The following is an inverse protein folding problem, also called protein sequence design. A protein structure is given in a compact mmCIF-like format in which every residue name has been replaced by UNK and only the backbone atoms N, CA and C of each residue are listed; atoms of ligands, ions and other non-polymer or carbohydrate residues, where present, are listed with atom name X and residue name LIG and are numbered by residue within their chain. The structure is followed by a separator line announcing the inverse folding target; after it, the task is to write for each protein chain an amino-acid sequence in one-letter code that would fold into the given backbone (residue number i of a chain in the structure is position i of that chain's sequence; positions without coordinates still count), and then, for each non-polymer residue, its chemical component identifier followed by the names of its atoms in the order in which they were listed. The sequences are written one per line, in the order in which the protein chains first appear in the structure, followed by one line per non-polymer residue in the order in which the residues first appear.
data_IF_205861270565
#
_entry.id   IF_205861270565
#
_cell.length_a   1.000
_cell.length_b   1.000
_cell.length_c   1.000
_cell.angle_alpha   90.00
_cell.angle_beta   90.00
_cell.angle_gamma   90.00
#
_symmetry.space_group_name_H-M   'P 1'
#
loop_
_entity.id
_entity.type
_entity.pdbx_description
1 polymer ?
#
# COMPACT_ATOMS: atom_id res chain seq x y z
N UNK A 1 3.37 -8.82 -7.98
CA UNK A 1 2.74 -7.38 -8.06
C UNK A 1 1.48 -7.21 -7.37
N UNK A 2 0.47 -7.33 -8.10
CA UNK A 2 -1.10 -7.07 -7.82
C UNK A 2 -1.30 -8.02 -6.31
N UNK A 3 -1.12 -9.18 -6.46
CA UNK A 3 -1.77 -9.09 -5.16
C UNK A 3 -1.32 -9.19 -3.64
N UNK A 4 0.34 -8.74 -3.37
CA UNK A 4 0.19 -7.70 -2.08
C UNK A 4 -0.41 -6.75 -1.87
N UNK A 5 -1.27 -5.86 -2.81
CA UNK A 5 -2.13 -4.59 -2.35
C UNK A 5 -3.72 -5.64 -2.32
N UNK A 6 -3.90 -7.07 -2.47
CA UNK A 6 -5.32 -7.58 -2.25
C UNK A 6 -5.74 -7.76 -0.59
N UNK A 7 -7.11 -7.27 -0.05
CA UNK A 7 -7.11 -8.28 0.85
C UNK A 7 -7.00 -9.55 1.11
N UNK A 8 -7.37 -10.30 0.03
CA UNK A 8 -7.02 -11.91 0.41
C UNK A 8 -6.10 -12.05 -1.18
N UNK A 9 -4.57 -12.95 -0.75
CA UNK A 9 -3.73 -13.18 -1.42
C UNK A 9 -3.50 -14.78 -1.44
N UNK A 10 -3.97 -15.80 -2.49
CA UNK A 10 -4.00 -17.14 -2.47
C UNK A 10 -3.19 -17.36 -3.97
N UNK A 11 -2.33 -18.49 -3.30
CA UNK A 11 -1.53 -19.32 -4.52
C UNK A 11 -2.49 -20.54 -4.81
N UNK A 12 -3.10 -20.67 -6.08
CA UNK A 12 -4.35 -21.86 -5.96
C UNK A 12 -4.43 -22.24 -7.52
N UNK A 13 -4.08 -23.84 -7.23
CA UNK A 13 -4.01 -24.40 -8.93
C UNK A 13 -5.01 -26.07 -8.73
N UNK A 14 -5.39 -26.08 -10.13
CA UNK A 14 -6.62 -27.43 -10.39
C UNK A 14 -5.12 -28.64 -10.04
N UNK A 15 -6.30 -29.55 -9.61
CA UNK A 15 -5.50 -30.90 -9.41
C UNK A 15 -5.12 -31.32 -10.67
N UNK A 16 -3.51 -31.75 -11.13
CA UNK A 16 -3.28 -32.53 -12.15
C UNK A 16 -2.58 -30.86 -13.13
N UNK A 17 -2.52 -29.96 -12.74
CA UNK A 17 -1.79 -28.32 -13.30
C UNK A 17 -0.13 -28.14 -12.72
N UNK A 18 0.34 -27.49 -13.71
CA UNK A 18 1.88 -27.27 -12.59
C UNK A 18 2.11 -26.66 -11.59
N UNK A 19 2.60 -27.13 -10.21
CA UNK A 19 2.96 -26.87 -9.18
C UNK A 19 3.39 -25.49 -9.11
N UNK A 20 2.47 -24.84 -8.16
CA UNK A 20 2.80 -23.14 -7.98
C UNK A 20 3.27 -23.11 -6.65
N UNK A 21 3.39 -23.73 -6.18
CA UNK A 21 4.20 -23.52 -4.98
C UNK A 21 5.56 -22.31 -4.69
N UNK A 22 5.39 -21.16 -3.57
CA UNK A 22 6.42 -20.38 -3.55
C UNK A 22 7.71 -21.00 -3.35
N UNK A 23 7.65 -22.11 -2.65
CA UNK A 23 9.63 -22.48 -2.51
C UNK A 23 9.89 -23.19 -3.91
N UNK A 24 9.46 -22.88 -4.96
CA UNK A 24 9.57 -23.34 -6.15
C UNK A 24 10.27 -22.88 -6.50
N UNK A 25 9.78 -21.27 -6.59
CA UNK A 25 10.73 -20.27 -7.02
C UNK A 25 11.90 -20.14 -7.41
N UNK A 26 12.57 -20.14 -8.71
CA UNK A 26 13.72 -19.42 -8.59
C UNK A 26 14.53 -18.37 -7.54
N UNK A 27 13.92 -17.71 -7.44
CA UNK A 27 13.86 -16.55 -6.56
C UNK A 27 13.95 -16.30 -5.43
N UNK A 28 13.40 -17.05 -4.56
CA UNK A 28 13.23 -17.13 -3.65
C UNK A 28 13.10 -15.79 -1.84
N UNK A 29 13.99 -15.42 -2.23
CA UNK A 29 14.42 -14.00 -1.36
C UNK A 29 13.62 -12.79 -1.98
N UNK A 30 13.77 -12.64 -3.34
CA UNK A 30 12.63 -11.40 -3.96
C UNK A 30 11.06 -11.80 -3.35
N UNK A 31 10.56 -13.10 -3.67
CA UNK A 31 9.31 -13.71 -2.92
C UNK A 31 9.03 -13.19 -2.02
N UNK A 32 9.89 -13.58 -1.02
CA UNK A 32 10.14 -13.91 0.98
C UNK A 32 9.94 -12.01 0.97
N UNK A 33 10.61 -11.32 0.38
CA UNK A 33 10.63 -9.87 0.63
C UNK A 33 9.35 -9.04 -0.02
N UNK A 34 8.64 -9.51 -1.14
CA UNK A 34 7.27 -8.96 -1.76
C UNK A 34 6.30 -9.57 -0.64
N UNK A 35 6.28 -10.99 0.16
CA UNK A 35 5.20 -10.76 1.24
C UNK A 35 5.48 -10.54 2.70
N UNK A 36 6.95 -10.04 2.66
CA UNK A 36 7.27 -9.10 4.08
C UNK A 36 6.64 -7.54 3.76
N UNK A 37 6.95 -7.18 2.35
CA UNK A 37 6.09 -5.98 2.28
C UNK A 37 4.64 -6.40 2.42
N UNK A 38 4.00 -6.76 1.88
CA UNK A 38 2.37 -7.09 2.28
C UNK A 38 2.28 -7.11 3.86
N UNK A 39 2.65 -7.83 4.46
CA UNK A 39 2.35 -7.84 5.81
C UNK A 39 2.70 -6.53 6.56
N UNK A 40 3.94 -5.40 6.08
CA UNK A 40 3.73 -4.12 6.22
C UNK A 40 3.17 -3.41 5.84
N UNK A 41 2.08 -3.52 4.71
CA UNK A 41 1.33 -2.73 4.38
C UNK A 41 -0.34 -3.30 5.09
N UNK A 42 -0.40 -4.38 5.44
CA UNK A 42 -1.70 -5.14 6.01
C UNK A 42 -2.38 -4.03 6.93
N UNK A 43 -1.86 -2.71 7.99
CA UNK A 43 -2.77 -1.97 9.08
C UNK A 43 -3.24 -0.83 7.63
N UNK A 44 -2.67 -1.08 6.89
CA UNK A 44 -3.37 0.59 5.68
C UNK A 44 -3.89 -0.54 4.61
N UNK A 45 -4.06 -1.99 4.28
CA UNK A 45 -4.75 -2.67 3.47
C UNK A 45 -6.28 -2.69 4.33
N UNK A 46 -6.12 -3.05 5.61
CA UNK A 46 -6.81 -3.23 6.08
C UNK A 46 -8.14 -2.34 6.95
N UNK A 47 -7.22 -1.11 7.63
CA UNK A 47 -7.77 0.34 7.46
C UNK A 47 -9.06 0.34 6.53
N UNK A 48 -8.35 0.60 5.44
CA UNK A 48 -8.83 0.80 3.41
C UNK A 48 -9.98 -0.22 3.47
N UNK A 49 -9.83 -1.50 3.79
CA UNK A 49 -10.82 -2.22 3.08
C UNK A 49 -12.09 -2.32 4.48
N UNK A 50 -12.22 -2.57 5.67
CA UNK A 50 -12.93 -2.06 6.59
C UNK A 50 -13.79 -0.71 6.54
N UNK A 51 -12.75 0.85 6.11
CA UNK A 51 -13.53 2.29 5.80
C UNK A 51 -14.55 1.83 4.72
N UNK A 52 -14.13 1.14 3.85
CA UNK A 52 -14.92 1.07 2.15
C UNK A 52 -16.35 -0.12 2.67
N UNK A 53 -15.95 -1.24 3.50
CA UNK A 53 -16.94 -2.12 4.19
C UNK A 53 -17.92 -1.29 4.71
N UNK A 54 -17.78 -0.26 5.20
CA UNK A 54 -18.28 0.35 6.39
C UNK A 54 -19.26 1.18 5.98
N UNK A 55 -19.07 1.92 4.76
CA UNK A 55 -19.28 3.55 4.15
C UNK A 55 -19.67 3.28 2.80
N UNK A 56 -19.82 1.58 2.37
CA UNK A 56 -20.09 1.31 0.90
C UNK A 56 -19.39 1.91 0.05
N UNK A 57 -18.11 2.77 0.22
CA UNK A 57 -17.33 2.45 -0.60
C UNK A 57 -16.31 1.44 -1.25
N UNK A 58 -15.37 2.21 -2.28
CA UNK A 58 -14.56 1.52 -2.95
C UNK A 58 -13.00 1.59 -1.98
N UNK A 59 -13.30 -0.03 -1.99
CA UNK A 59 -11.42 -0.36 -1.65
C UNK A 59 -10.25 -0.38 -2.79
N UNK A 60 -10.32 -0.78 -3.64
CA UNK A 60 -9.85 -0.42 -5.44
C UNK A 60 -10.81 0.31 -6.23
N UNK A 61 -10.52 1.52 -6.24
CA UNK A 61 -10.69 2.21 -7.04
C UNK A 61 -10.13 3.14 -8.63
N UNK A 62 -10.81 3.10 -9.59
CA UNK A 62 -10.11 3.58 -10.49
C UNK A 62 -9.95 5.03 -10.74
N UNK A 63 -9.07 5.43 -11.68
CA UNK A 63 -8.54 6.57 -11.76
C UNK A 63 -9.99 7.32 -11.77
N UNK A 64 -10.70 7.11 -12.89
CA UNK A 64 -11.55 7.46 -13.12
C UNK A 64 -12.63 8.53 -12.33
N UNK A 65 -12.52 7.28 -11.19
CA UNK A 65 -13.44 7.91 -9.89
C UNK A 65 -13.09 9.22 -8.75
N UNK A 66 -11.29 8.39 -8.79
CA UNK A 66 -10.98 9.32 -7.68
C UNK A 66 -10.51 10.66 -8.24
N UNK A 67 -10.03 10.44 -9.63
CA UNK A 67 -9.87 12.24 -10.43
C UNK A 67 -10.93 11.89 -11.75
N UNK A 68 -11.82 12.72 -10.75
CA UNK A 68 -13.29 12.59 -12.18
C UNK A 68 -13.00 13.71 -13.07
N UNK A 69 -12.21 15.08 -12.70
CA UNK A 69 -12.25 15.90 -13.44
C UNK A 69 -11.21 16.12 -14.42
N UNK A 70 -10.06 14.97 -14.20
CA UNK A 70 -9.25 15.01 -14.82
C UNK A 70 -9.15 13.78 -16.52
N UNK A 71 -9.40 14.05 -17.84
CA UNK A 71 -9.82 14.18 -18.74
C UNK A 71 -9.08 12.46 -19.33
N UNK A 72 -7.43 12.81 -18.82
CA UNK A 72 -6.53 11.46 -19.05
C UNK A 72 -7.13 10.32 -17.74
N UNK A 73 -7.21 10.58 -16.85
CA UNK A 73 -7.12 10.03 -15.56
C UNK A 73 -8.18 8.75 -15.96
N UNK A 74 -9.31 9.11 -16.77
CA UNK A 74 -10.49 8.32 -16.86
C UNK A 74 -10.31 7.54 -18.10
N UNK A 75 -8.97 7.64 -18.91
CA UNK A 75 -8.76 6.33 -20.04
C UNK A 75 -7.84 5.82 -19.04
N UNK A 76 -7.66 5.84 -18.41
CA UNK A 76 -6.28 4.86 -17.63
C UNK A 76 -7.30 4.07 -17.08
N UNK A 77 -6.81 2.35 -17.67
CA UNK A 77 -7.47 1.44 -17.73
C UNK A 77 -6.38 -0.05 -16.87
N UNK A 78 -4.95 0.28 -16.26
CA UNK A 78 -4.15 -0.44 -16.13
C UNK A 78 -3.39 0.23 -14.63
N UNK A 79 -4.18 1.48 -14.32
CA UNK A 79 -3.53 2.15 -12.72
C UNK A 79 -4.90 1.62 -11.73
N UNK A 80 -4.70 1.97 -10.53
CA UNK A 80 -5.82 1.63 -9.62
C UNK A 80 -5.34 2.40 -8.34
N UNK A 81 -6.28 3.16 -7.74
CA UNK A 81 -6.39 3.63 -6.35
C UNK A 81 -6.19 2.40 -5.70
N UNK A 82 -5.36 2.01 -4.27
CA UNK A 82 -6.43 1.11 -3.34
C UNK A 82 -6.64 2.13 -1.77
N UNK A 83 -7.58 2.52 -1.60
CA UNK A 83 -7.95 3.62 -0.50
C UNK A 83 -7.73 5.01 -1.22
N UNK A 84 -7.45 5.81 -0.67
CA UNK A 84 -6.96 6.98 -0.48
C UNK A 84 -5.83 7.70 -0.59
N UNK A 85 -5.15 6.98 -0.11
CA UNK A 85 -4.05 7.10 -0.44
C UNK A 85 -2.59 6.58 -1.14
N UNK A 86 -3.08 5.07 -1.85
CA UNK A 86 -2.11 4.81 -2.75
C UNK A 86 -2.55 4.37 -3.92
N UNK A 87 -1.53 4.80 -4.84
CA UNK A 87 -1.60 4.33 -6.37
C UNK A 87 -1.10 2.82 -6.68
N UNK A 88 -1.54 2.54 -7.17
CA UNK A 88 -0.61 1.29 -7.61
C UNK A 88 -0.35 1.28 -9.21
N UNK A 89 0.49 0.59 -10.07
CA UNK A 89 0.58 0.87 -11.63
C UNK A 89 1.77 -0.58 -11.69
N UNK A 90 1.21 -2.09 -11.41
CA UNK A 90 1.15 -3.18 -11.71
C UNK A 90 2.08 -3.10 -13.08
N UNK A 91 3.18 -3.73 -13.38
CA UNK A 91 3.72 -4.40 -14.51
C UNK A 91 3.05 -5.55 -14.82
N UNK A 92 2.44 -5.64 -15.81
CA UNK A 92 1.72 -6.95 -16.46
C UNK A 92 2.28 -7.61 -17.32
N UNK A 93 3.06 -6.72 -18.03
CA UNK A 93 3.80 -7.83 -19.34
C UNK A 93 5.25 -8.45 -18.88
N UNK A 94 5.07 -9.98 -19.48
CA UNK A 94 5.96 -10.57 -19.55
C UNK A 94 7.23 -9.75 -19.95
N UNK A 95 8.94 -10.43 -18.83
CA UNK A 95 9.91 -9.13 -19.35
C UNK A 95 10.07 -7.74 -19.66
N UNK A 96 8.81 -7.16 -19.52
CA UNK A 96 9.44 -5.90 -19.21
C UNK A 96 10.50 -5.37 -17.89
N UNK A 97 10.38 -4.49 -18.40
CA UNK A 97 11.97 -3.43 -17.64
C UNK A 97 11.21 -2.56 -16.96
N UNK A 98 9.99 -1.82 -16.70
CA UNK A 98 9.28 -0.80 -16.49
C UNK A 98 8.06 -0.75 -17.32
N UNK A 99 7.54 0.50 -17.03
CA UNK A 99 6.10 0.69 -17.79
C UNK A 99 5.87 1.96 -17.60
N UNK A 100 5.33 2.41 -18.49
CA UNK A 100 4.38 4.10 -18.27
C UNK A 100 3.73 4.09 -17.48
N UNK A 101 3.64 5.57 -16.87
CA UNK A 101 2.37 5.59 -15.34
C UNK A 101 2.22 7.09 -15.64
N UNK A 102 0.74 7.04 -15.79
CA UNK A 102 0.10 8.52 -15.11
C UNK A 102 -0.29 8.95 -13.96
N UNK A 103 0.55 9.71 -13.32
CA UNK A 103 0.16 10.48 -12.19
C UNK A 103 -0.59 12.42 -12.43
N UNK A 104 -1.86 11.54 -12.26
CA UNK A 104 -3.20 12.91 -12.24
C UNK A 104 -2.38 13.44 -11.50
N UNK A 105 -1.98 14.34 -10.29
CA UNK A 105 -1.20 15.14 -9.17
C UNK A 105 0.11 14.40 -8.71
N UNK A 106 1.01 15.78 -8.02
CA UNK A 106 2.46 14.97 -7.69
C UNK A 106 1.99 14.43 -6.64
N UNK A 107 2.91 13.09 -6.68
CA UNK A 107 2.84 11.72 -6.00
C UNK A 107 4.40 11.55 -5.41
N UNK A 108 4.64 10.87 -4.10
CA UNK A 108 5.45 10.12 -3.91
C UNK A 108 5.80 8.89 -3.99
N UNK A 109 6.20 8.63 -5.08
CA UNK A 109 6.92 7.65 -5.56
C UNK A 109 7.69 6.47 -4.01
N UNK A 110 7.68 5.59 -3.82
CA UNK A 110 8.25 4.63 -3.06
C UNK A 110 8.78 3.12 -3.99
N UNK A 111 9.73 3.20 -3.64
CA UNK A 111 10.33 2.09 -4.06
C UNK A 111 10.97 0.90 -3.54
N UNK A 112 10.81 -0.15 -3.30
CA UNK A 112 10.91 -1.15 -2.69
C UNK A 112 11.96 -2.23 -3.15
N UNK A 113 13.13 -2.46 -2.58
CA UNK A 113 14.01 -3.48 -3.10
C UNK A 113 13.45 -4.65 -2.00
N UNK A 114 12.71 -5.45 -2.88
CA UNK A 114 12.21 -6.84 -1.90
C UNK A 114 13.45 -8.04 -1.94
N UNK A 115 14.45 -7.85 -2.12
CA UNK A 115 15.99 -8.79 -2.10
C UNK A 115 16.73 -8.44 -0.64
N UNK A 116 16.36 -7.09 -0.88
CA UNK A 116 17.60 -6.42 0.13
C UNK A 116 16.60 -5.75 1.36
N UNK A 117 16.93 -6.22 2.68
CA UNK A 117 16.05 -6.00 3.89
C UNK A 117 15.44 -4.67 4.42
N UNK A 118 14.19 -4.68 3.31
CA UNK A 118 13.53 -3.22 3.43
C UNK A 118 13.81 -1.95 3.24
N UNK A 119 15.01 -1.88 1.96
CA UNK A 119 15.14 -0.82 1.23
C UNK A 119 14.55 -0.26 0.29
N UNK A 120 13.66 0.99 1.10
CA UNK A 120 12.72 1.68 0.66
C UNK A 120 13.39 3.12 0.64
N UNK A 121 13.22 3.09 -0.98
CA UNK A 121 13.66 4.67 -1.30
C UNK A 121 12.40 5.59 -1.72
N UNK A 122 12.53 7.34 -1.81
CA UNK A 122 11.24 7.61 -1.79
C UNK A 122 11.79 8.94 -3.19
N UNK A 123 10.91 9.33 -3.85
CA UNK A 123 11.09 10.45 -4.51
C UNK A 123 10.20 10.82 -4.52
N UNK A 124 10.06 12.37 -4.85
CA UNK A 124 8.55 13.19 -5.51
C UNK A 124 8.83 12.97 -7.12
N UNK A 125 7.44 13.03 -7.64
CA UNK A 125 7.25 13.16 -8.96
C UNK A 125 6.54 13.72 -9.42
N UNK A 126 6.09 14.74 -10.16
CA UNK A 126 4.92 15.67 -10.83
C UNK A 126 4.05 15.16 -11.15
N UNK A 127 3.06 15.51 -11.65
CA UNK A 127 1.88 15.01 -12.31
C UNK A 127 2.41 15.11 -13.63
N UNK A 128 1.96 14.17 -14.07
CA UNK A 128 1.97 13.91 -15.67
C UNK A 128 1.95 12.27 -16.21
N UNK A 129 3.00 11.90 -17.53
CA UNK A 129 3.95 10.74 -17.96
C UNK A 129 5.07 10.66 -17.37
N UNK A 130 5.35 9.33 -16.65
CA UNK A 130 6.58 9.30 -16.63
C UNK A 130 6.95 7.40 -16.96
N UNK A 131 8.07 7.20 -17.33
CA UNK A 131 8.72 5.87 -16.96
C UNK A 131 9.06 5.56 -15.68
N UNK A 132 8.49 4.44 -15.73
CA UNK A 132 8.82 4.18 -14.37
C UNK A 132 9.65 2.63 -14.78
N UNK A 133 11.31 2.87 -14.78
CA UNK A 133 11.64 1.39 -14.69
C UNK A 133 12.12 0.30 -13.39
N UNK A 134 11.50 -0.55 -13.86
CA UNK A 134 11.07 -1.80 -12.19
C UNK A 134 12.10 -2.99 -12.72
N UNK A 135 12.65 -3.33 -11.44
CA UNK A 135 13.81 -4.63 -11.71
C UNK A 135 12.48 -5.83 -11.30
N UNK A 136 13.19 -7.00 -11.71
CA UNK A 136 12.28 -8.62 -11.55
C UNK A 136 12.17 -8.55 -9.56
N UNK A 137 13.04 -7.87 -8.69
CA UNK A 137 12.67 -7.86 -7.04
C UNK A 137 12.36 -6.57 -6.33
N UNK A 138 11.86 -5.69 -7.18
CA UNK A 138 11.81 -4.51 -7.04
C UNK A 138 9.80 -4.24 -7.00
N UNK A 139 9.22 -3.57 -6.62
CA UNK A 139 7.97 -3.31 -6.02
C UNK A 139 7.61 -2.01 -6.08
N UNK A 140 7.14 -0.77 -6.66
CA UNK A 140 6.93 0.70 -7.08
C UNK A 140 5.28 1.03 -7.19
N UNK A 141 5.15 1.93 -6.07
CA UNK A 141 4.55 2.67 -5.33
C UNK A 141 4.13 3.62 -5.43
N UNK A 142 2.76 4.42 -5.53
CA UNK A 142 3.11 6.00 -5.54
C UNK A 142 1.85 6.70 -3.99
N UNK A 143 2.31 7.46 -3.49
CA UNK A 143 1.59 8.14 -2.02
C UNK A 143 0.88 9.75 -2.77
N UNK A 144 -0.36 9.81 -2.73
CA UNK A 144 -0.99 11.04 -3.14
C UNK A 144 -0.27 12.18 -2.27
N UNK A 145 -0.17 13.38 -2.86
CA UNK A 145 0.37 14.83 -2.09
C UNK A 145 -0.82 14.81 -1.32
N UNK A 146 -0.45 15.33 0.03
CA UNK A 146 -1.04 15.93 0.83
C UNK A 146 -2.43 14.23 1.91
N UNK A 147 -1.65 13.17 1.50
CA UNK A 147 -2.28 11.91 2.05
C UNK A 147 -1.24 11.36 2.55
N UNK A 148 -1.48 10.17 3.76
CA UNK A 148 -1.02 9.50 4.48
C UNK A 148 -1.05 7.85 4.39
N UNK A 149 0.34 7.40 3.86
CA UNK A 149 0.40 5.77 4.23
C UNK A 149 0.89 5.31 5.20
N UNK A 150 -0.28 4.59 6.41
CA UNK A 150 0.69 4.23 7.23
C UNK A 150 1.03 2.63 7.29
N UNK A 151 2.37 2.09 7.44
CA UNK A 151 2.64 1.17 7.54
C UNK A 151 3.26 0.45 8.77
N UNK A 152 2.78 -0.87 8.85
CA UNK A 152 3.41 -1.65 9.98
C UNK A 152 5.16 -1.28 10.68
N UNK A 153 5.53 -0.96 11.49
CA UNK A 153 6.96 -1.00 11.96
C UNK A 153 7.08 -2.64 12.75
N UNK A 154 8.23 -3.45 12.13
CA UNK A 154 8.44 -4.81 12.25
C UNK A 154 7.50 -5.50 11.29
N UNK A 155 7.92 -7.09 11.40
CA UNK A 155 7.28 -7.83 10.70
C UNK A 155 8.66 -8.47 9.76
N UNK A 156 9.98 -8.48 10.44
CA UNK A 156 10.90 -8.86 9.94
C UNK A 156 11.04 -10.30 9.19
N UNK A 157 10.03 -10.59 9.25
CA UNK A 157 10.16 -12.41 8.98
C UNK A 157 8.46 -12.59 8.94
N UNK A 158 8.38 -13.62 7.80
CA UNK A 158 7.01 -14.16 7.11
C UNK A 158 6.84 -15.27 8.10
N UNK A 159 7.96 -15.92 8.97
CA UNK A 159 7.46 -16.90 9.37
C UNK A 159 6.98 -16.08 11.27
N UNK A 160 6.94 -14.97 11.74
CA UNK A 160 6.64 -14.30 12.05
C UNK A 160 5.81 -13.09 12.29
N UNK A 161 4.14 -13.44 11.34
CA UNK A 161 3.31 -12.82 11.03
C UNK A 161 2.50 -12.43 12.56
N UNK A 162 2.96 -13.04 13.70
CA UNK A 162 2.32 -12.12 14.86
C UNK A 162 3.34 -11.22 15.48
N UNK A 163 4.35 -10.88 14.98
CA UNK A 163 5.14 -9.60 14.81
C UNK A 163 4.33 -8.60 14.51
N UNK A 164 3.67 -8.75 13.71
CA UNK A 164 2.80 -7.10 12.67
C UNK A 164 2.24 -6.45 13.61
N UNK A 165 3.10 -5.69 14.24
CA UNK A 165 2.04 -4.43 15.10
C UNK A 165 0.98 -3.69 14.72
N UNK A 166 -0.04 -3.64 14.33
CA UNK A 166 -0.62 -2.83 14.10
C UNK A 166 -0.95 -1.41 14.61
N UNK A 167 -0.68 -1.17 16.13
CA UNK A 167 -0.69 -0.14 17.03
C UNK A 167 0.88 0.27 16.58
N UNK A 168 1.69 0.35 15.70
CA UNK A 168 3.11 1.20 15.92
C UNK A 168 3.44 0.94 14.41
N UNK A 169 3.40 2.29 13.71
CA UNK A 169 3.03 2.53 12.41
C UNK A 169 4.17 3.41 11.89
N UNK A 170 4.63 3.16 10.80
CA UNK A 170 5.57 4.45 10.37
C UNK A 170 4.51 4.70 9.14
N UNK A 171 4.92 6.44 9.02
CA UNK A 171 4.12 7.05 7.38
C UNK A 171 4.75 7.08 6.55
N UNK A 172 4.66 7.18 5.76
CA UNK A 172 4.43 7.79 4.28
C UNK A 172 3.92 8.75 3.93
N UNK A 173 4.70 9.65 3.69
CA UNK A 173 3.83 10.76 3.11
C UNK A 173 4.27 12.08 2.20
N UNK A 174 4.21 12.88 1.13
CA UNK A 174 4.44 13.60 1.00
C UNK A 174 3.39 15.25 1.05
N UNK A 175 3.34 15.55 2.26
CA UNK A 175 2.21 16.54 3.08
C UNK A 175 3.40 18.04 3.13
N UNK A 176 3.75 18.65 1.93
CA UNK A 176 4.00 20.02 2.32
C UNK A 176 3.19 21.02 3.06
N UNK A 177 2.07 20.49 3.63
CA UNK A 177 1.01 21.58 4.41
C UNK A 177 0.06 20.78 4.53
N UNK A 178 1.04 19.83 5.46
CA UNK A 178 0.34 18.40 6.49
C UNK A 178 -0.38 17.80 5.66
N UNK A 179 -0.92 16.60 6.50
CA UNK A 179 -1.79 15.73 6.09
C UNK A 179 -2.51 15.11 7.33
N UNK A 180 -3.94 14.78 7.23
CA UNK A 180 -4.50 13.44 8.21
C UNK A 180 -4.86 12.12 7.46
N UNK A 181 -4.93 11.37 8.18
CA UNK A 181 -5.49 10.19 7.92
C UNK A 181 -6.17 9.22 9.27
N UNK A 182 -7.71 9.08 8.86
CA UNK A 182 -8.35 8.63 9.55
C UNK A 182 -7.88 6.61 9.72
N UNK A 183 -7.35 6.30 10.44
CA UNK A 183 -6.70 4.89 10.73
C UNK A 183 -8.07 3.72 10.92
N UNK A 184 -7.90 2.94 10.73
CA UNK A 184 -9.22 1.60 11.43
C UNK A 184 -8.60 0.87 12.18
N UNK A 185 -9.00 0.15 13.36
CA UNK A 185 -8.15 -0.98 13.73
C UNK A 185 -9.15 -1.41 14.74
N UNK A 186 -9.01 -2.51 15.33
CA UNK A 186 -9.82 -3.66 16.06
C UNK A 186 -9.23 -4.76 16.55
N UNK A 187 -9.92 -4.90 17.21
CA UNK A 187 -9.17 -6.56 18.04
C UNK A 187 -9.20 -7.98 17.30
N UNK A 188 -10.00 -7.74 16.08
CA UNK A 188 -10.30 -8.84 14.88
C UNK A 188 -11.17 -9.57 15.39
N UNK A 189 -11.72 -9.60 16.49
CA UNK A 189 -12.50 -10.92 17.18
C UNK A 189 -14.07 -10.23 17.68
N UNK A 190 -14.10 -9.67 18.16
CA UNK A 190 -15.34 -8.83 18.64
C UNK A 190 -15.96 -8.20 17.64
N UNK A 191 -17.69 -7.97 17.70
CA UNK A 191 -18.68 -7.56 17.17
C UNK A 191 -19.33 -6.00 16.99
N UNK A 192 -18.34 -5.22 16.95
CA UNK A 192 -18.83 -3.75 17.38
C UNK A 192 -17.60 -3.15 16.76
N UNK A 193 -17.40 -3.94 15.56
CA UNK A 193 -16.28 -3.29 14.47
C UNK A 193 -17.05 -2.07 13.84
N UNK A 194 -17.89 -1.09 13.94
CA UNK A 194 -18.84 -0.16 13.50
C UNK A 194 -18.60 0.74 14.76
N UNK A 195 -18.00 0.66 15.64
CA UNK A 195 -18.19 1.33 16.80
C UNK A 195 -16.94 2.93 16.98
N UNK A 196 -17.60 4.18 16.89
CA UNK A 196 -16.57 5.22 16.57
C UNK A 196 -15.01 4.81 17.36
N UNK A 197 -14.74 4.45 18.43
CA UNK A 197 -13.45 4.07 18.73
C UNK A 197 -12.44 3.33 18.05
N UNK A 198 -12.57 2.76 16.47
CA UNK A 198 -11.83 2.00 15.74
C UNK A 198 -11.59 3.25 14.73
N UNK A 199 -12.16 4.09 15.32
CA UNK A 199 -11.28 5.05 14.27
C UNK A 199 -10.41 6.01 15.01
N UNK A 200 -8.66 5.97 14.43
CA UNK A 200 -8.10 6.78 15.69
C UNK A 200 -7.43 7.68 14.02
N UNK A 201 -7.62 9.07 14.48
CA UNK A 201 -6.79 10.31 13.93
C UNK A 201 -5.87 10.05 13.50
N UNK A 202 -5.02 10.39 13.18
CA UNK A 202 -3.12 10.58 12.53
C UNK A 202 -3.43 12.03 11.46
N UNK A 203 -2.27 12.65 12.24
CA UNK A 203 -1.67 13.64 11.37
C UNK A 203 -0.49 14.03 11.56
N UNK A 204 0.12 14.01 10.26
CA UNK A 204 1.40 14.89 10.21
C UNK A 204 1.28 16.19 9.98
N UNK A 205 2.68 16.84 10.21
CA UNK A 205 2.64 18.69 10.04
C UNK A 205 3.55 18.82 8.97
N UNK A 206 3.63 20.11 8.99
CA UNK A 206 4.80 20.19 7.68
C UNK A 206 6.41 19.87 7.86
N UNK A 207 6.66 19.70 8.81
CA UNK A 207 7.81 19.15 9.55
C UNK A 207 8.00 18.18 10.26
N UNK A 208 7.13 17.14 9.64
CA UNK A 208 6.90 15.71 9.62
C UNK A 208 7.04 15.01 10.87
N UNK A 209 6.44 16.43 12.08
CA UNK A 209 5.72 15.40 13.17
C UNK A 209 4.77 14.73 13.28
N UNK A 210 4.53 13.62 13.50
CA UNK A 210 3.46 12.73 13.51
C UNK A 210 2.80 12.54 15.11
N UNK A 211 1.58 12.61 14.90
CA UNK A 211 0.43 12.63 16.11
C UNK A 211 -0.67 11.50 15.83
N UNK A 212 -1.39 10.79 17.00
CA UNK A 212 -2.35 10.35 17.15
C UNK A 212 -3.01 10.78 18.43
N UNK A 213 -4.89 10.72 17.96
CA UNK A 213 -5.37 11.19 19.25
C UNK A 213 -5.69 9.53 19.85
N UNK A 214 -4.97 8.72 19.56
CA UNK A 214 -5.16 7.18 20.35
C UNK A 214 -3.65 6.99 21.34
N UNK A 215 -3.87 6.48 22.45
CA UNK A 215 -2.23 6.68 23.23
C UNK A 215 -1.54 4.90 23.03
N UNK A 216 -3.10 4.10 22.60
CA UNK A 216 -2.09 2.75 21.92
C UNK A 216 -1.67 2.87 20.41
N UNK A 217 -1.87 3.90 19.83
CA UNK A 217 -1.64 3.96 17.96
C UNK A 217 -0.50 4.36 18.06
N UNK A 218 0.79 4.00 18.43
CA UNK A 218 2.10 4.95 17.94
C UNK A 218 2.51 5.17 16.62
N UNK A 219 2.80 6.39 16.20
CA UNK A 219 3.09 7.17 14.49
C UNK A 219 4.89 7.63 15.05
N UNK A 220 5.21 7.32 13.73
CA UNK A 220 6.33 7.77 13.21
C UNK A 220 6.33 7.67 11.75
N UNK A 221 6.96 9.67 11.93
CA UNK A 221 6.92 10.19 9.99
C UNK A 221 7.97 10.12 9.73
#
# INVERSE_FOLDING_TARGET
GVGIFSPLLRNHSAAGTRKQEPYRFKNKAAFAGILQLRYLLLPYIYSEYMKAALRDGMYCMPLAFAFPDDDFARQVEDEVMIGESLLIAPVYEQNARGRYVYLPEEMLQVRVKCSENDRMETTVLPAGHHYIPVELDEVVFFVRKGHILPIAKGGDSIQNVASVNFADLRLFAHAPDGAAYEYYTDDGETKDYDEPEHFVHITLDADGNAESDCENVKVEG
#
